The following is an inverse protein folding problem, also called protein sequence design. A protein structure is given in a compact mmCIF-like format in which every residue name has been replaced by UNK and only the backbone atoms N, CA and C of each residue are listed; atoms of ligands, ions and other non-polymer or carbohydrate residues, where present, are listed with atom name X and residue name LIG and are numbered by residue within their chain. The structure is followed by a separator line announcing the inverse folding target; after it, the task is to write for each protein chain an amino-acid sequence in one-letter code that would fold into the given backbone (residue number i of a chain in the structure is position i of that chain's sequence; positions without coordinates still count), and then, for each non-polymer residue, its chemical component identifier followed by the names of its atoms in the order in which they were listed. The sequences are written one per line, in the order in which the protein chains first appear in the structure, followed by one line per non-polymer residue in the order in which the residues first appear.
data_IF_833507003793
#
_entry.id   IF_833507003793
#
_cell.length_a   1.000
_cell.length_b   1.000
_cell.length_c   1.000
_cell.angle_alpha   90.00
_cell.angle_beta   90.00
_cell.angle_gamma   90.00
#
_symmetry.space_group_name_H-M   'P 1'
#
loop_
_entity.id
_entity.type
_entity.pdbx_description
1 polymer ?
#
# COMPACT_ATOMS: atom_id res chain seq x y z
N UNK A 1 -12.08 40.97 -13.34
CA UNK A 1 -12.09 40.68 -14.45
C UNK A 1 -10.72 41.19 -14.86
N UNK A 2 -10.15 40.10 -15.26
CA UNK A 2 -8.36 40.98 -15.73
C UNK A 2 -7.29 39.45 -15.49
N UNK A 3 -7.60 38.35 -16.22
CA UNK A 3 -6.82 37.32 -15.70
C UNK A 3 -7.00 36.07 -16.71
N UNK A 4 -7.46 36.25 -17.92
CA UNK A 4 -7.99 35.25 -18.84
C UNK A 4 -7.82 35.35 -20.41
N UNK A 5 -6.19 36.39 -20.72
CA UNK A 5 -6.09 36.74 -22.00
C UNK A 5 -4.63 36.60 -22.52
N UNK A 6 -4.02 35.77 -21.96
CA UNK A 6 -2.56 35.19 -22.27
C UNK A 6 -2.42 33.69 -22.34
N UNK A 7 -2.71 33.08 -23.10
CA UNK A 7 -2.30 31.67 -23.51
C UNK A 7 -2.99 31.21 -24.77
N UNK A 8 -2.73 32.51 -25.93
CA UNK A 8 -3.10 32.09 -27.23
C UNK A 8 -1.87 32.67 -28.33
N UNK A 9 -0.80 31.80 -27.65
CA UNK A 9 0.49 32.48 -28.86
C UNK A 9 1.74 31.21 -28.11
N UNK A 10 1.84 30.46 -29.14
CA UNK A 10 3.04 29.81 -29.65
C UNK A 10 2.58 28.07 -29.48
N UNK A 11 2.43 27.48 -31.00
CA UNK A 11 2.60 26.47 -31.58
C UNK A 11 2.80 26.68 -32.87
N UNK A 12 4.20 27.14 -33.22
CA UNK A 12 4.77 26.95 -34.68
C UNK A 12 5.41 25.70 -34.58
N UNK A 13 5.38 25.01 -35.59
CA UNK A 13 5.91 23.87 -35.93
C UNK A 13 7.08 24.21 -36.46
N UNK A 14 8.06 23.83 -36.10
CA UNK A 14 9.72 23.57 -36.83
C UNK A 14 9.80 21.81 -36.79
N UNK A 15 9.65 21.43 -37.71
CA UNK A 15 10.55 20.09 -37.67
C UNK A 15 12.27 20.68 -38.81
N UNK A 16 13.08 20.34 -37.66
CA UNK A 16 14.53 20.10 -38.60
C UNK A 16 14.95 19.30 -38.67
N UNK A 17 14.81 18.27 -39.61
CA UNK A 17 15.76 16.94 -39.72
C UNK A 17 16.89 17.48 -40.06
N UNK A 18 17.74 16.80 -38.64
CA UNK A 18 19.33 17.21 -39.02
C UNK A 18 19.64 14.89 -38.83
N UNK A 19 21.06 15.14 -40.05
CA UNK A 19 21.41 13.82 -40.04
C UNK A 19 22.38 13.31 -39.55
N UNK A 20 22.74 12.36 -39.07
CA UNK A 20 24.22 11.63 -38.17
C UNK A 20 25.13 12.13 -39.25
N UNK A 21 26.41 13.14 -38.80
CA UNK A 21 27.56 13.02 -38.82
C UNK A 21 28.21 11.81 -37.87
N UNK A 22 29.09 11.19 -38.69
CA UNK A 22 30.33 9.79 -38.18
C UNK A 22 31.37 10.86 -38.00
N UNK A 23 31.82 10.94 -36.64
CA UNK A 23 32.74 11.31 -36.27
C UNK A 23 33.47 10.59 -34.95
N UNK A 24 35.02 9.52 -35.75
CA UNK A 24 35.45 8.89 -35.39
C UNK A 24 36.48 9.24 -34.10
N UNK A 25 36.42 8.92 -33.38
CA UNK A 25 37.41 9.14 -31.82
C UNK A 25 38.20 7.91 -31.70
N UNK A 26 39.44 8.22 -31.73
CA UNK A 26 40.96 7.65 -31.36
C UNK A 26 40.68 7.08 -30.03
N UNK A 27 41.01 6.04 -29.52
CA UNK A 27 41.14 5.48 -28.21
C UNK A 27 41.96 6.02 -27.60
N UNK A 28 41.83 6.35 -25.94
CA UNK A 28 42.61 6.21 -25.23
C UNK A 28 42.67 5.36 -23.61
N UNK A 29 43.30 4.97 -23.58
CA UNK A 29 43.55 3.13 -22.86
C UNK A 29 42.91 3.49 -21.18
N UNK A 30 42.05 2.16 -21.35
CA UNK A 30 41.74 1.72 -20.28
C UNK A 30 42.25 2.17 -19.08
N UNK A 31 41.38 2.48 -18.03
CA UNK A 31 41.30 2.94 -16.36
C UNK A 31 40.31 1.85 -16.28
N UNK A 32 41.04 0.81 -15.44
CA UNK A 32 40.65 -0.18 -14.66
C UNK A 32 39.55 0.74 -13.45
N UNK A 33 38.12 0.08 -13.86
CA UNK A 33 37.64 0.88 -12.21
C UNK A 33 38.14 0.11 -11.20
N UNK A 34 38.49 0.69 -10.21
CA UNK A 34 39.48 0.77 -8.76
C UNK A 34 38.04 0.30 -8.07
N UNK A 35 37.47 -1.23 -7.46
CA UNK A 35 37.05 -1.62 -6.84
C UNK A 35 37.11 -0.84 -5.64
N UNK A 36 35.87 0.35 -5.11
CA UNK A 36 35.91 0.78 -4.13
C UNK A 36 35.92 0.05 -3.00
N UNK A 37 36.42 0.24 -2.08
CA UNK A 37 36.58 -0.77 -1.09
C UNK A 37 34.88 -0.43 0.11
N UNK A 38 34.57 -1.47 0.58
CA UNK A 38 33.42 -1.50 1.13
C UNK A 38 33.17 -0.20 2.27
N UNK A 39 32.70 1.06 1.62
CA UNK A 39 32.76 2.01 2.75
C UNK A 39 32.45 1.37 4.33
N UNK A 40 33.16 1.41 5.37
CA UNK A 40 32.69 1.33 6.71
C UNK A 40 31.84 1.91 7.23
N UNK A 41 30.91 2.62 6.86
CA UNK A 41 30.40 3.32 7.55
C UNK A 41 29.86 2.76 8.74
N UNK A 42 29.52 3.92 9.81
CA UNK A 42 29.24 3.16 11.33
C UNK A 42 27.56 2.53 10.69
N UNK A 43 27.22 1.50 11.65
CA UNK A 43 26.60 1.14 11.52
C UNK A 43 24.87 2.00 11.76
N UNK A 44 24.07 2.27 10.96
CA UNK A 44 22.77 3.38 11.07
C UNK A 44 22.14 2.55 12.18
N UNK A 45 21.37 3.25 13.05
CA UNK A 45 20.77 3.01 14.23
C UNK A 45 19.53 3.58 13.79
N UNK A 46 18.84 2.00 13.95
CA UNK A 46 17.26 1.94 13.15
C UNK A 46 16.54 2.32 14.23
N UNK A 47 15.54 2.98 14.25
CA UNK A 47 14.18 2.67 15.59
C UNK A 47 13.37 2.29 14.65
N UNK A 48 12.36 1.81 15.16
CA UNK A 48 10.98 1.44 15.07
C UNK A 48 10.25 2.75 14.08
N UNK A 49 10.39 3.70 14.56
CA UNK A 49 9.94 4.96 13.58
C UNK A 49 10.73 5.16 12.43
N UNK A 50 11.61 5.05 12.18
CA UNK A 50 12.59 5.23 11.47
C UNK A 50 12.66 4.17 10.11
N UNK A 51 12.41 2.82 10.72
CA UNK A 51 11.85 1.68 10.02
C UNK A 51 10.63 1.99 9.18
N UNK A 52 9.45 2.48 9.92
CA UNK A 52 8.21 2.58 9.24
C UNK A 52 8.23 3.37 8.12
N UNK A 53 8.76 4.81 8.56
CA UNK A 53 9.00 5.79 7.55
C UNK A 53 9.48 5.23 6.22
N UNK A 54 10.73 5.13 6.46
CA UNK A 54 11.46 4.08 5.52
C UNK A 54 10.65 2.91 4.32
N UNK A 55 10.39 2.17 5.49
CA UNK A 55 9.30 1.42 4.64
C UNK A 55 8.08 1.81 3.69
N UNK A 56 7.40 2.75 4.34
CA UNK A 56 6.59 3.41 3.54
C UNK A 56 6.99 4.16 2.10
N UNK A 57 8.19 4.92 1.90
CA UNK A 57 8.22 4.79 0.77
C UNK A 57 8.97 3.76 -0.13
N UNK A 58 9.06 2.52 0.53
CA UNK A 58 9.41 1.61 -0.60
C UNK A 58 8.49 0.60 -0.75
N UNK A 59 7.51 0.30 0.46
CA UNK A 59 6.56 -0.80 0.05
C UNK A 59 5.24 -0.79 -1.26
N UNK A 60 5.77 -1.48 -2.02
CA UNK A 60 4.97 -1.70 -3.01
C UNK A 60 3.31 -2.12 -3.30
N UNK A 61 3.28 -1.92 -2.77
CA UNK A 61 1.61 -2.57 -2.23
C UNK A 61 1.04 -1.32 -1.31
N UNK A 62 1.35 -0.63 -0.20
CA UNK A 62 1.08 0.82 -0.22
C UNK A 62 1.49 2.07 -1.55
N UNK A 63 2.52 1.93 -2.11
CA UNK A 63 2.53 2.84 -3.38
C UNK A 63 1.62 2.28 -4.03
N UNK A 64 1.49 1.31 -4.79
CA UNK A 64 0.19 0.97 -5.51
C UNK A 64 -1.25 1.21 -5.05
N UNK A 65 -1.87 1.17 -3.66
CA UNK A 65 -2.89 1.70 -3.02
C UNK A 65 -2.91 3.05 -2.99
N UNK A 66 -1.93 3.81 -2.88
CA UNK A 66 -1.79 5.21 -2.46
C UNK A 66 -2.20 5.96 -4.68
N UNK A 67 -1.56 5.18 -5.45
CA UNK A 67 -1.42 5.61 -6.67
C UNK A 67 -3.42 5.00 -7.29
N UNK A 68 -4.18 4.44 -6.72
CA UNK A 68 -5.31 3.43 -7.22
C UNK A 68 -6.15 5.02 -6.36
N UNK A 69 -5.32 5.63 -5.03
CA UNK A 69 -6.58 6.55 -4.87
C UNK A 69 -6.30 7.94 -5.35
N UNK A 70 -5.20 8.34 -6.30
CA UNK A 70 -5.27 8.87 -6.92
C UNK A 70 -5.72 8.97 -8.28
N UNK A 71 -5.86 7.61 -8.92
CA UNK A 71 -6.46 7.70 -10.13
C UNK A 71 -8.34 7.72 -9.63
N UNK A 72 -8.84 7.42 -8.35
CA UNK A 72 -9.96 7.44 -8.30
C UNK A 72 -10.78 8.85 -7.73
N UNK A 73 -9.42 9.84 -7.27
CA UNK A 73 -9.46 11.23 -7.20
C UNK A 73 -9.20 11.63 -8.55
N UNK A 74 -8.88 11.35 -9.73
CA UNK A 74 -8.95 12.54 -11.19
C UNK A 74 -10.24 11.90 -11.61
N UNK A 75 -10.34 10.68 -11.38
CA UNK A 75 -12.10 9.86 -12.27
C UNK A 75 -13.07 11.05 -11.59
N UNK A 76 -13.19 11.47 -10.00
CA UNK A 76 -14.14 12.41 -9.29
C UNK A 76 -13.64 13.81 -10.27
N UNK A 77 -12.64 14.38 -10.62
CA UNK A 77 -12.20 15.68 -11.22
C UNK A 77 -12.85 15.81 -12.83
N UNK A 78 -12.70 14.42 -13.47
CA UNK A 78 -13.26 14.38 -14.22
C UNK A 78 -14.89 14.18 -14.65
N UNK A 79 -15.71 13.93 -13.82
CA UNK A 79 -16.99 13.77 -13.14
C UNK A 79 -17.27 15.19 -12.85
N UNK A 80 -16.70 15.90 -12.15
CA UNK A 80 -17.11 17.53 -11.83
C UNK A 80 -16.62 18.16 -12.76
N UNK A 81 -15.81 17.95 -14.00
CA UNK A 81 -15.77 18.38 -15.20
C UNK A 81 -16.53 18.55 -16.36
N UNK A 82 -17.27 17.19 -16.08
CA UNK A 82 -18.10 17.09 -17.11
C UNK A 82 -19.54 17.45 -16.82
N UNK A 83 -19.99 18.35 -15.26
CA UNK A 83 -20.88 19.35 -15.36
C UNK A 83 -20.59 20.91 -15.78
N UNK A 84 -19.45 20.85 -15.94
CA UNK A 84 -19.11 22.10 -16.95
C UNK A 84 -19.41 22.09 -18.40
N UNK A 85 -19.90 23.45 -19.16
CA UNK A 85 -19.60 23.22 -20.41
C UNK A 85 -17.93 22.94 -21.19
N UNK A 86 -17.66 21.72 -21.91
CA UNK A 86 -16.86 21.58 -23.00
C UNK A 86 -16.46 22.71 -23.92
N UNK A 87 -15.48 23.08 -24.43
CA UNK A 87 -15.58 24.16 -25.73
C UNK A 87 -14.48 22.75 -26.80
N UNK A 88 -14.87 22.92 -27.65
CA UNK A 88 -13.93 22.30 -28.92
C UNK A 88 -13.81 23.11 -29.99
N UNK A 89 -12.82 22.91 -31.08
CA UNK A 89 -12.62 23.67 -32.41
C UNK A 89 -12.82 21.77 -33.24
N UNK A 90 -13.81 22.14 -34.27
CA UNK A 90 -14.02 20.92 -35.14
C UNK A 90 -13.81 21.73 -36.28
N UNK A 91 -12.44 20.99 -37.21
CA UNK A 91 -12.08 21.33 -38.64
C UNK A 91 -12.65 20.28 -39.59
N UNK A 92 -14.27 20.31 -40.32
CA UNK A 92 -13.88 19.11 -41.37
C UNK A 92 -13.66 19.89 -42.79
N UNK A 93 -13.31 19.07 -43.88
CA UNK A 93 -13.46 18.86 -45.23
C UNK A 93 -14.22 17.77 -45.57
N UNK A 94 -15.55 18.27 -46.33
CA UNK A 94 -16.35 16.90 -47.17
C UNK A 94 -16.25 16.97 -48.12
N UNK A 95 -16.12 16.10 -49.19
CA UNK A 95 -15.88 16.17 -50.28
C UNK A 95 -17.44 15.04 -50.94
N UNK A 96 -18.49 15.26 -51.81
CA UNK A 96 -19.44 14.93 -52.24
C UNK A 96 -19.20 14.75 -53.76
N UNK A 97 -19.69 13.56 -54.04
CA UNK A 97 -19.67 13.61 -55.47
C UNK A 97 -20.75 13.40 -55.78
N UNK A 98 -21.09 13.84 -56.48
CA UNK A 98 -22.85 14.22 -56.87
C UNK A 98 -22.72 13.20 -58.42
N UNK A 99 -24.10 12.48 -58.58
CA UNK A 99 -24.24 12.09 -59.80
C UNK A 99 -24.28 12.87 -61.67
N UNK A 100 -23.90 12.03 -62.25
CA UNK A 100 -23.49 12.78 -63.40
C UNK A 100 -24.71 13.35 -64.19
N UNK A 101 -25.89 13.02 -63.54
CA UNK A 101 -27.29 13.41 -64.25
C UNK A 101 -27.47 14.29 -63.89
N UNK A 102 -28.57 15.47 -64.46
CA UNK A 102 -29.21 16.66 -64.13
C UNK A 102 -30.32 16.31 -63.19
N UNK A 103 -30.60 15.60 -63.11
CA UNK A 103 -32.00 14.97 -62.20
C UNK A 103 -31.86 14.08 -60.77
N UNK A 104 -30.27 13.63 -60.50
CA UNK A 104 -29.68 12.84 -59.10
C UNK A 104 -29.62 13.75 -58.14
N UNK A 105 -30.89 13.77 -57.24
CA UNK A 105 -30.54 14.12 -55.58
C UNK A 105 -29.50 14.12 -55.05
N UNK A 106 -28.55 14.63 -54.67
CA UNK A 106 -27.09 14.49 -53.74
C UNK A 106 -27.33 14.17 -52.13
N UNK A 107 -27.32 12.95 -52.30
CA UNK A 107 -27.81 12.56 -51.04
C UNK A 107 -27.38 12.33 -49.37
N UNK A 108 -25.73 12.99 -49.42
CA UNK A 108 -24.83 13.61 -48.42
C UNK A 108 -24.36 14.52 -47.93
N UNK A 109 -24.29 15.10 -48.80
CA UNK A 109 -24.04 17.00 -48.60
C UNK A 109 -25.13 18.07 -49.18
N UNK A 110 -25.57 18.76 -48.00
CA UNK A 110 -26.85 19.69 -48.81
C UNK A 110 -26.07 20.99 -49.10
N UNK A 111 -24.59 21.43 -48.82
CA UNK A 111 -24.32 22.77 -49.11
C UNK A 111 -23.60 23.13 -50.55
N UNK A 112 -22.75 21.76 -50.50
CA UNK A 112 -21.95 21.82 -51.99
C UNK A 112 -21.03 20.75 -52.31
N UNK A 113 -20.19 20.09 -53.06
CA UNK A 113 -19.52 18.99 -53.62
C UNK A 113 -18.25 19.60 -53.10
N UNK A 114 -18.14 20.26 -52.61
CA UNK A 114 -17.08 20.35 -51.19
C UNK A 114 -17.82 21.64 -50.48
N UNK A 115 -17.53 21.07 -49.28
CA UNK A 115 -18.03 21.44 -47.84
C UNK A 115 -16.69 21.97 -47.02
N UNK A 116 -16.93 22.87 -46.39
CA UNK A 116 -15.57 23.62 -45.59
C UNK A 116 -16.32 24.00 -44.16
N UNK A 117 -16.13 22.90 -43.46
CA UNK A 117 -17.08 23.22 -41.49
C UNK A 117 -15.82 23.64 -40.73
N UNK A 118 -15.28 24.92 -40.24
CA UNK A 118 -14.79 25.43 -39.12
C UNK A 118 -15.61 25.91 -37.87
N UNK A 119 -15.33 25.07 -36.90
CA UNK A 119 -16.38 25.94 -36.15
C UNK A 119 -15.98 25.84 -34.81
N UNK A 120 -16.04 26.53 -33.35
CA UNK A 120 -15.95 26.24 -32.97
C UNK A 120 -17.31 26.34 -31.61
N UNK A 121 -17.01 25.26 -30.96
CA UNK A 121 -18.31 24.71 -30.19
C UNK A 121 -17.92 24.21 -28.82
N UNK A 122 -19.16 25.18 -27.97
CA UNK A 122 -19.27 24.85 -26.61
C UNK A 122 -21.21 23.60 -26.53
N UNK A 123 -20.47 23.25 -25.69
CA UNK A 123 -21.42 21.90 -25.60
C UNK A 123 -21.84 21.50 -24.19
N UNK A 124 -22.95 21.37 -23.59
CA UNK A 124 -22.89 21.34 -22.25
C UNK A 124 -24.15 20.26 -22.26
N UNK A 125 -24.56 19.26 -21.32
CA UNK A 125 -25.32 18.45 -21.11
C UNK A 125 -25.35 18.48 -19.63
N UNK A 126 -26.97 18.57 -19.12
CA UNK A 126 -27.82 18.40 -18.15
C UNK A 126 -28.55 17.33 -18.06
N UNK A 127 -28.25 15.99 -17.26
CA UNK A 127 -28.84 15.37 -16.67
C UNK A 127 -28.79 15.14 -15.12
N UNK A 128 -29.88 14.13 -14.43
CA UNK A 128 -30.02 13.63 -13.15
C UNK A 128 -28.98 12.41 -13.32
N UNK A 129 -28.46 12.23 -14.02
CA UNK A 129 -27.06 10.62 -14.40
C UNK A 129 -25.73 11.44 -13.65
N UNK A 130 -25.39 12.35 -14.46
CA UNK A 130 -24.05 13.23 -13.80
C UNK A 130 -23.95 13.66 -12.89
N UNK A 131 -25.09 14.03 -12.19
CA UNK A 131 -24.81 14.87 -10.35
C UNK A 131 -24.92 13.77 -10.04
N UNK A 132 -25.44 12.08 -10.08
CA UNK A 132 -25.58 10.96 -9.55
C UNK A 132 -23.82 10.76 -9.85
N UNK A 133 -23.66 10.70 -11.23
CA UNK A 133 -22.09 9.99 -11.12
C UNK A 133 -21.16 10.65 -10.66
N UNK A 134 -21.06 11.69 -10.44
CA UNK A 134 -20.18 13.05 -9.43
C UNK A 134 -20.30 12.60 -8.20
N UNK A 135 -21.48 12.63 -7.41
CA UNK A 135 -21.54 11.94 -6.05
C UNK A 135 -20.99 10.60 -5.37
N UNK A 136 -21.19 9.85 -6.90
CA UNK A 136 -20.71 8.35 -7.16
C UNK A 136 -19.28 8.17 -6.86
N UNK A 137 -18.64 9.49 -7.89
CA UNK A 137 -17.10 9.21 -8.27
C UNK A 137 -16.59 9.40 -6.99
N UNK A 138 -16.62 10.67 -6.31
CA UNK A 138 -16.55 11.54 -4.86
C UNK A 138 -16.92 10.01 -3.63
N UNK A 139 -17.98 9.53 -3.75
CA UNK A 139 -17.74 8.49 -2.42
C UNK A 139 -16.37 7.43 -2.73
N UNK A 140 -15.92 7.03 -4.27
CA UNK A 140 -15.36 6.17 -4.43
C UNK A 140 -13.63 6.75 -4.30
N UNK A 141 -13.80 7.50 -4.43
CA UNK A 141 -12.70 8.26 -4.18
C UNK A 141 -11.82 8.16 -2.64
N UNK A 142 -13.30 8.42 -2.03
CA UNK A 142 -13.17 8.56 -0.40
C UNK A 142 -12.84 6.75 -0.08
N UNK A 143 -13.76 5.67 -0.61
CA UNK A 143 -12.86 4.46 -0.59
C UNK A 143 -12.08 4.04 -0.71
N UNK A 144 -11.48 4.46 -1.80
CA UNK A 144 -9.70 4.39 -2.53
C UNK A 144 -8.99 5.03 -1.39
N UNK A 145 -9.24 6.25 -0.37
CA UNK A 145 -8.20 6.93 -0.02
C UNK A 145 -8.77 5.88 1.70
N UNK A 146 -9.44 5.44 1.70
CA UNK A 146 -9.40 4.56 3.11
C UNK A 146 -9.27 3.23 2.27
N UNK A 147 -8.85 3.11 1.66
CA UNK A 147 -7.84 1.22 1.08
C UNK A 147 -6.36 1.88 1.19
N UNK A 148 -6.29 3.05 0.41
CA UNK A 148 -4.62 3.07 0.87
C UNK A 148 -4.36 3.18 2.90
N UNK A 149 -4.96 3.76 2.93
CA UNK A 149 -4.90 4.00 4.51
C UNK A 149 -4.56 2.44 5.41
N UNK A 150 -5.93 1.29 4.78
CA UNK A 150 -5.58 -0.16 4.95
C UNK A 150 -4.42 -0.81 4.58
N UNK A 151 -3.83 -0.16 3.54
CA UNK A 151 -2.41 -0.53 3.28
C UNK A 151 -1.17 -0.21 4.24
N UNK A 152 -1.55 1.43 4.39
CA UNK A 152 -0.29 1.74 4.82
C UNK A 152 -0.28 1.03 6.57
N UNK A 153 -1.58 0.79 7.01
CA UNK A 153 -1.70 -0.14 8.23
C UNK A 153 -0.89 -1.45 8.36
N UNK A 154 -1.23 -1.88 7.08
CA UNK A 154 -1.06 -3.61 6.58
C UNK A 154 0.66 -3.45 7.37
N UNK A 155 0.90 -2.39 6.24
CA UNK A 155 2.79 -2.07 6.12
C UNK A 155 2.92 -2.12 8.00
N UNK A 156 2.68 -1.55 8.44
CA UNK A 156 2.57 -1.09 10.31
C UNK A 156 3.33 -2.35 10.60
N UNK A 157 2.01 -3.22 10.37
CA UNK A 157 1.52 -4.22 11.30
C UNK A 157 3.25 -5.37 10.70
N UNK A 158 3.19 -4.95 9.25
CA UNK A 158 4.16 -6.35 8.67
C UNK A 158 5.86 -5.86 9.25
N UNK A 159 6.27 -4.37 9.43
CA UNK A 159 7.38 -3.43 9.93
C UNK A 159 7.66 -3.96 11.26
N UNK A 160 6.44 -3.52 12.53
CA UNK A 160 6.93 -3.92 13.47
C UNK A 160 6.77 -5.68 13.83
N UNK A 161 6.55 -6.65 13.39
CA UNK A 161 6.75 -8.03 13.19
C UNK A 161 7.65 -7.96 12.87
N UNK A 162 8.45 -7.89 11.67
CA UNK A 162 9.90 -7.74 11.22
C UNK A 162 10.72 -7.58 12.60
N UNK A 163 10.57 -5.99 12.75
CA UNK A 163 11.45 -4.95 13.31
C UNK A 163 11.70 -6.11 14.72
N UNK A 164 10.86 -6.73 15.54
CA UNK A 164 10.83 -7.52 16.58
C UNK A 164 11.56 -8.92 16.55
N UNK A 165 10.88 -9.58 15.59
CA UNK A 165 11.43 -10.29 15.31
C UNK A 165 13.39 -10.18 14.87
N UNK A 166 13.64 -9.13 14.76
CA UNK A 166 15.05 -9.08 14.33
C UNK A 166 16.13 -9.02 16.06
N UNK A 167 14.67 -7.67 16.55
CA UNK A 167 15.58 -7.68 18.01
C UNK A 167 15.60 -9.06 18.56
N UNK A 168 14.80 -9.94 18.80
CA UNK A 168 14.55 -11.25 19.39
C UNK A 168 15.59 -12.19 18.96
N UNK A 169 16.17 -12.30 17.46
CA UNK A 169 16.87 -13.22 17.24
C UNK A 169 18.00 -12.34 17.31
N UNK A 170 18.76 -11.70 17.51
CA UNK A 170 19.96 -10.65 17.99
C UNK A 170 20.37 -11.10 19.84
N UNK A 171 18.93 -10.76 20.99
CA UNK A 171 18.93 -11.50 22.07
C UNK A 171 18.97 -13.28 22.24
N UNK A 172 18.47 -13.82 20.94
CA UNK A 172 18.79 -15.19 21.20
C UNK A 172 19.97 -15.37 20.72
N UNK A 173 20.81 -14.62 20.14
CA UNK A 173 21.96 -14.84 19.43
C UNK A 173 22.77 -14.82 20.86
N UNK A 174 22.94 -13.44 21.09
CA UNK A 174 23.82 -13.51 22.70
C UNK A 174 23.38 -14.38 23.60
N UNK A 175 21.87 -14.95 23.97
CA UNK A 175 21.82 -16.13 24.96
C UNK A 175 22.49 -17.31 24.45
N UNK A 176 22.23 -17.57 23.16
CA UNK A 176 23.13 -18.97 22.79
C UNK A 176 24.89 -19.07 22.63
N UNK A 177 25.24 -17.56 22.75
CA UNK A 177 26.55 -17.47 22.59
C UNK A 177 27.29 -17.28 24.65
N UNK A 178 26.20 -16.98 25.38
CA UNK A 178 26.81 -16.97 27.05
C UNK A 178 26.27 -18.72 27.27
N UNK A 179 25.61 -19.40 26.60
CA UNK A 179 25.00 -20.38 26.87
C UNK A 179 26.75 -21.72 26.45
N UNK A 180 26.87 -21.21 25.40
CA UNK A 180 28.01 -21.63 24.95
C UNK A 180 29.35 -21.78 25.56
N UNK A 181 29.39 -20.72 26.35
CA UNK A 181 30.63 -20.12 26.87
C UNK A 181 30.67 -20.67 28.23
N UNK A 182 29.14 -20.93 29.20
CA UNK A 182 29.15 -21.47 30.20
C UNK A 182 29.24 -22.96 30.38
N UNK A 183 28.49 -23.86 28.64
CA UNK A 183 28.88 -24.91 29.17
C UNK A 183 29.93 -25.50 28.41
N UNK A 184 31.00 -24.68 27.69
CA UNK A 184 32.32 -25.20 27.84
C UNK A 184 33.10 -24.67 29.42
N UNK A 185 32.95 -23.86 29.64
CA UNK A 185 33.41 -23.55 31.30
C UNK A 185 33.30 -24.93 31.96
N UNK A 186 31.96 -25.68 31.90
CA UNK A 186 31.26 -26.60 32.70
C UNK A 186 32.38 -28.01 32.38
N UNK A 187 32.52 -27.94 31.00
CA UNK A 187 33.26 -29.20 30.71
C UNK A 187 34.78 -28.63 30.86
N UNK A 188 35.62 -28.10 30.74
CA UNK A 188 36.42 -27.58 31.49
C UNK A 188 36.68 -28.19 32.73
N UNK A 189 35.40 -27.70 33.44
CA UNK A 189 35.50 -28.12 35.06
C UNK A 189 35.61 -29.74 35.43
N UNK A 190 34.85 -30.19 34.29
CA UNK A 190 34.26 -31.67 34.94
C UNK A 190 35.91 -32.31 34.35
N UNK A 191 36.67 -31.96 33.11
CA UNK A 191 38.15 -32.36 32.80
C UNK A 191 39.00 -32.21 34.37
N UNK A 192 38.79 -31.38 34.91
CA UNK A 192 39.87 -30.71 36.31
C UNK A 192 39.63 -31.95 37.12
N UNK A 193 38.10 -31.99 37.33
CA UNK A 193 37.42 -32.77 38.70
C UNK A 193 37.72 -34.35 38.55
N UNK A 194 38.04 -34.67 36.59
CA UNK A 194 37.75 -36.11 36.79
C UNK A 194 39.42 -36.20 37.10
N UNK A 195 40.72 -35.57 36.52
CA UNK A 195 41.64 -35.33 36.83
C UNK A 195 42.43 -36.21 38.26
N UNK A 196 41.29 -35.11 38.70
CA UNK A 196 41.28 -35.11 40.28
C UNK A 196 41.12 -36.30 40.72
N UNK A 197 39.97 -37.54 40.44
CA UNK A 197 39.54 -38.32 40.69
C UNK A 197 38.17 -38.68 41.19
N UNK A 198 37.42 -37.51 41.19
CA UNK A 198 36.56 -36.63 42.09
C UNK A 198 34.91 -36.77 41.02
N UNK A 199 35.02 -37.01 39.74
CA UNK A 199 33.89 -37.20 38.83
C UNK A 199 34.09 -38.56 38.07
N UNK A 200 33.13 -39.17 37.33
CA UNK A 200 33.71 -40.05 36.45
C UNK A 200 33.81 -39.90 35.13
N UNK A 201 34.29 -40.59 34.16
CA UNK A 201 34.41 -40.43 32.91
C UNK A 201 33.22 -40.10 31.83
N UNK A 202 32.26 -40.63 32.49
CA UNK A 202 30.98 -39.87 32.10
C UNK A 202 30.34 -39.30 31.81
N UNK A 203 30.46 -38.73 32.84
CA UNK A 203 30.21 -36.88 33.44
C UNK A 203 31.10 -35.72 32.75
N UNK A 204 32.44 -36.38 31.91
CA UNK A 204 33.51 -35.82 30.83
C UNK A 204 32.40 -35.24 29.25
N UNK A 205 32.03 -36.87 29.14
CA UNK A 205 31.67 -37.16 27.61
C UNK A 205 30.07 -36.67 27.31
N UNK A 206 29.44 -36.37 29.11
CA UNK A 206 28.48 -35.57 28.86
C UNK A 206 28.41 -34.13 28.78
N UNK A 207 29.05 -33.68 29.59
CA UNK A 207 29.75 -32.08 29.49
C UNK A 207 30.17 -31.96 27.92
N UNK A 208 30.95 -32.55 27.46
CA UNK A 208 31.53 -32.48 26.50
C UNK A 208 30.27 -32.34 24.82
N UNK A 209 29.30 -33.58 25.41
CA UNK A 209 28.12 -33.66 24.61
C UNK A 209 27.26 -32.28 24.27
N UNK A 210 27.23 -31.70 25.91
CA UNK A 210 26.25 -30.76 26.11
C UNK A 210 27.15 -29.23 25.31
N UNK A 211 28.36 -29.22 25.66
CA UNK A 211 29.46 -27.96 25.49
C UNK A 211 28.94 -27.89 23.58
N UNK A 212 29.30 -29.37 22.88
CA UNK A 212 29.04 -29.22 21.40
C UNK A 212 27.90 -28.70 20.71
N UNK A 213 26.57 -29.49 21.39
CA UNK A 213 25.53 -28.90 21.12
C UNK A 213 25.17 -27.77 21.41
N UNK A 214 25.12 -26.79 22.56
CA UNK A 214 25.40 -25.60 22.65
C UNK A 214 26.07 -24.93 21.53
N UNK A 215 27.25 -24.90 21.37
CA UNK A 215 28.25 -24.87 20.13
C UNK A 215 27.07 -24.40 18.32
N UNK A 216 26.67 -25.60 18.63
CA UNK A 216 25.55 -25.52 17.50
C UNK A 216 24.58 -25.13 17.35
N UNK A 217 23.64 -25.06 18.64
CA UNK A 217 23.02 -23.93 18.63
C UNK A 217 23.37 -22.46 18.66
N UNK A 218 24.35 -22.00 19.04
CA UNK A 218 25.00 -21.02 19.16
C UNK A 218 24.73 -20.36 17.38
N UNK A 219 25.38 -21.37 16.48
CA UNK A 219 25.44 -20.89 14.87
C UNK A 219 24.27 -21.05 14.55
N UNK A 220 23.34 -22.05 15.08
CA UNK A 220 21.68 -22.01 14.30
C UNK A 220 20.96 -20.42 14.79
N UNK A 221 21.53 -20.07 16.16
CA UNK A 221 20.82 -18.33 16.67
C UNK A 221 21.61 -17.30 15.36
N UNK A 222 22.65 -17.58 15.41
CA UNK A 222 24.05 -16.71 14.27
C UNK A 222 23.10 -16.45 12.85
N UNK A 223 22.79 -17.75 12.29
CA UNK A 223 22.03 -17.78 10.97
C UNK A 223 20.70 -17.01 10.90
N UNK A 224 19.81 -18.08 12.15
CA UNK A 224 17.92 -17.18 12.05
C UNK A 224 18.57 -15.72 12.48
N UNK A 225 19.20 -15.09 13.32
CA UNK A 225 19.72 -13.37 13.10
C UNK A 225 19.92 -12.71 11.89
N UNK A 226 20.85 -13.44 11.18
CA UNK A 226 21.25 -12.63 9.52
C UNK A 226 20.03 -12.96 8.90
N UNK A 227 19.25 -13.88 9.22
CA UNK A 227 18.35 -14.28 8.55
C UNK A 227 16.74 -12.55 8.65
N UNK A 228 16.95 -13.00 9.83
CA UNK A 228 15.74 -11.74 10.32
C UNK A 228 16.19 -10.27 9.54
N UNK A 229 17.18 -10.04 9.98
CA UNK A 229 18.22 -8.88 9.72
C UNK A 229 17.91 -8.37 8.41
N UNK A 230 18.21 -9.55 6.93
CA UNK A 230 17.87 -9.51 6.05
C UNK A 230 16.07 -9.33 5.44
N UNK A 231 15.63 -10.04 6.53
CA UNK A 231 13.90 -9.65 6.24
C UNK A 231 13.81 -8.65 6.26
N UNK A 232 14.19 -7.91 7.90
CA UNK A 232 14.12 -6.55 8.00
C UNK A 232 14.21 -5.76 6.53
N UNK A 233 15.63 -5.87 6.59
CA UNK A 233 16.86 -4.98 5.75
C UNK A 233 15.73 -4.52 3.81
N UNK A 234 15.03 -6.34 3.90
CA UNK A 234 14.09 -5.71 2.30
C UNK A 234 12.74 -4.78 2.06
N UNK A 235 12.32 -4.69 3.59
CA UNK A 235 11.60 -4.00 3.94
C UNK A 235 11.92 -2.70 3.75
N UNK A 236 13.05 -2.27 4.67
CA UNK A 236 13.18 -0.54 4.92
C UNK A 236 14.28 0.04 4.37
N UNK A 237 14.96 -0.80 3.15
CA UNK A 237 16.30 -0.21 2.28
C UNK A 237 16.03 -0.53 0.83
N UNK A 238 16.67 -0.06 0.28
CA UNK A 238 16.69 -0.06 -1.48
C UNK A 238 17.81 -1.18 -1.60
N UNK A 239 18.88 -1.72 -0.87
CA UNK A 239 19.93 -2.26 -0.96
C UNK A 239 20.14 -3.43 0.50
N UNK A 240 20.58 -4.66 0.05
CA UNK A 240 20.31 -5.25 1.11
C UNK A 240 22.03 -5.32 2.12
N UNK A 241 22.61 -4.60 1.57
CA UNK A 241 23.94 -4.67 2.65
C UNK A 241 24.73 -3.03 2.90
N UNK A 242 23.62 -2.70 3.23
CA UNK A 242 23.34 -1.74 4.41
C UNK A 242 23.47 -2.14 6.12
N UNK A 243 24.64 -1.73 6.45
CA UNK A 243 24.76 -2.03 8.01
C UNK A 243 24.47 -1.53 8.58
N UNK A 244 22.94 -1.95 9.34
CA UNK A 244 22.45 -1.64 10.77
C UNK A 244 22.28 -2.03 12.15
N UNK A 245 21.47 -1.40 12.78
CA UNK A 245 21.42 -2.15 14.19
C UNK A 245 20.42 -1.64 14.72
N UNK A 246 19.56 -2.13 15.04
CA UNK A 246 18.02 -2.00 15.76
C UNK A 246 18.31 -1.80 17.39
N UNK A 247 17.57 -0.62 17.59
CA UNK A 247 16.79 -0.33 18.95
C UNK A 247 16.14 -1.23 19.37
N UNK A 248 17.08 -1.84 20.47
CA UNK A 248 16.31 -2.23 21.72
C UNK A 248 15.29 -2.04 22.68
N UNK A 249 13.99 -1.86 22.32
CA UNK A 249 12.96 -1.09 23.03
C UNK A 249 11.98 -2.37 24.20
N UNK A 250 11.76 -3.36 23.64
CA UNK A 250 11.38 -4.87 24.18
C UNK A 250 10.67 -4.40 26.04
N UNK A 251 11.53 -3.86 26.77
CA UNK A 251 11.01 -3.55 28.01
C UNK A 251 10.47 -2.54 28.06
N UNK A 252 10.23 -1.51 27.09
CA UNK A 252 8.90 -0.81 27.44
C UNK A 252 8.05 -0.44 27.20
N UNK A 253 7.24 -1.65 27.63
CA UNK A 253 5.59 -2.53 27.39
C UNK A 253 4.64 -1.47 27.44
N UNK A 254 3.63 -0.53 26.24
CA UNK A 254 2.77 0.17 26.39
C UNK A 254 1.60 -0.42 27.51
N UNK A 255 0.94 0.37 28.37
CA UNK A 255 -0.17 -0.03 28.75
C UNK A 255 -1.06 -0.83 27.82
N UNK A 256 -1.87 -2.14 28.20
CA UNK A 256 -3.14 -2.16 27.66
C UNK A 256 -4.03 -1.54 27.87
N UNK A 257 -5.01 -0.56 27.12
CA UNK A 257 -6.20 0.27 27.40
C UNK A 257 -7.43 -0.68 27.22
N UNK A 258 -8.33 -0.12 28.02
CA UNK A 258 -9.69 -0.46 28.24
C UNK A 258 -10.79 -1.09 27.07
N UNK A 259 -10.90 -2.62 27.11
CA UNK A 259 -11.81 -2.76 25.80
C UNK A 259 -12.70 -1.86 25.26
N UNK A 260 -13.54 -1.65 25.84
CA UNK A 260 -14.70 -0.41 25.62
C UNK A 260 -14.17 0.80 25.03
N UNK A 261 -12.66 1.35 24.90
CA UNK A 261 -12.36 2.36 24.61
C UNK A 261 -11.61 2.13 23.44
N UNK A 262 -11.48 1.02 23.13
CA UNK A 262 -10.94 0.63 21.73
C UNK A 262 -11.83 0.15 20.96
N UNK A 263 -13.10 -0.16 21.40
CA UNK A 263 -14.33 -0.41 20.53
C UNK A 263 -15.06 1.16 20.16
N UNK A 264 -14.77 1.96 20.42
CA UNK A 264 -15.43 3.13 20.12
C UNK A 264 -14.45 3.80 19.42
N UNK A 265 -13.04 3.81 19.51
CA UNK A 265 -12.16 4.49 18.57
C UNK A 265 -12.42 3.31 17.63
N UNK A 266 -12.82 1.80 17.41
CA UNK A 266 -12.64 0.87 16.26
C UNK A 266 -14.02 1.79 15.14
N UNK A 267 -15.35 1.48 15.92
CA UNK A 267 -16.23 1.82 15.10
C UNK A 267 -16.19 3.23 14.13
N UNK A 268 -15.00 4.35 14.92
CA UNK A 268 -15.21 5.50 14.49
C UNK A 268 -14.19 5.52 13.39
N UNK A 269 -13.00 5.10 13.91
CA UNK A 269 -10.80 5.18 13.14
C UNK A 269 -11.21 4.03 12.18
N UNK A 270 -11.75 2.81 12.17
CA UNK A 270 -11.31 1.88 11.07
C UNK A 270 -11.61 2.00 10.16
N UNK A 271 -10.58 2.30 9.35
CA UNK A 271 -10.22 2.56 7.45
C UNK A 271 -11.25 1.39 6.59
N UNK A 272 -10.93 0.21 7.26
CA UNK A 272 -12.04 -1.14 6.58
C UNK A 272 -13.19 -0.82 6.39
N UNK A 273 -13.77 -0.38 7.68
CA UNK A 273 -15.07 -0.01 8.25
C UNK A 273 -15.94 1.16 7.23
N UNK A 274 -14.47 2.26 7.20
CA UNK A 274 -15.05 3.99 6.70
C UNK A 274 -15.09 2.90 5.08
N UNK A 275 -14.10 2.40 4.53
CA UNK A 275 -14.01 2.12 3.24
C UNK A 275 -15.60 1.45 2.51
N UNK A 276 -15.75 0.59 3.44
CA UNK A 276 -17.20 -0.37 2.97
C UNK A 276 -18.21 0.61 3.01
N UNK A 277 -18.18 1.43 4.54
CA UNK A 277 -19.74 2.46 4.20
C UNK A 277 -19.54 3.37 3.17
N UNK A 278 -18.11 3.99 2.61
CA UNK A 278 -18.21 4.58 1.06
C UNK A 278 -18.54 3.81 -0.01
N UNK A 279 -17.92 2.35 -0.04
CA UNK A 279 -18.13 1.84 -1.33
C UNK A 279 -19.81 1.83 -1.48
N UNK A 280 -20.50 1.74 -0.20
CA UNK A 280 -22.22 1.35 -0.30
C UNK A 280 -22.85 2.65 -0.61
N UNK A 281 -22.19 3.75 0.11
CA UNK A 281 -22.70 4.89 -0.71
C UNK A 281 -22.45 5.07 -2.33
N UNK A 282 -21.24 4.61 -2.81
CA UNK A 282 -21.00 4.53 -4.05
C UNK A 282 -22.01 4.16 -5.06
N UNK A 283 -22.77 2.86 -4.65
CA UNK A 283 -23.10 2.12 -4.82
C UNK A 283 -25.00 2.47 -4.87
N UNK A 284 -25.30 3.00 -3.97
CA UNK A 284 -26.61 3.97 -3.97
C UNK A 284 -26.40 5.60 -4.78
N UNK A 285 -25.39 5.77 -4.98
CA UNK A 285 -25.53 6.62 -6.47
C UNK A 285 -25.33 6.20 -7.79
N UNK A 286 -25.15 4.65 -7.79
CA UNK A 286 -24.81 4.26 -8.73
C UNK A 286 -26.30 4.27 -9.10
N UNK A 287 -27.71 3.31 -8.49
CA UNK A 287 -28.74 3.04 -8.38
C UNK A 287 -29.44 4.60 -8.87
N UNK A 288 -29.19 5.67 -8.27
CA UNK A 288 -29.66 7.18 -8.53
C UNK A 288 -29.46 7.11 -10.06
N UNK A 289 -28.46 7.20 -10.16
CA UNK A 289 -27.91 7.29 -11.99
C UNK A 289 -28.58 6.39 -13.09
N UNK A 290 -28.49 5.16 -12.69
CA UNK A 290 -29.21 4.44 -13.13
C UNK A 290 -30.91 4.63 -13.86
N UNK A 291 -31.36 5.01 -12.22
CA UNK A 291 -32.75 5.74 -12.03
C UNK A 291 -32.88 7.02 -13.28
N UNK A 292 -31.93 7.33 -12.83
CA UNK A 292 -32.00 8.95 -13.80
C UNK A 292 -32.25 8.95 -15.17
N UNK A 293 -31.92 7.48 -16.09
CA UNK A 293 -31.43 7.46 -17.32
C UNK A 293 -33.29 7.16 -17.87
N UNK A 294 -34.08 7.26 -16.74
CA UNK A 294 -35.91 7.32 -16.75
C UNK A 294 -36.13 8.54 -17.19
N UNK A 295 -34.88 9.66 -17.15
CA UNK A 295 -35.48 11.02 -16.48
C UNK A 295 -35.05 12.02 -17.78
N UNK A 296 -35.84 13.00 -18.22
CA UNK A 296 -35.32 13.74 -19.69
C UNK A 296 -34.00 14.11 -19.78
N UNK A 297 -33.15 14.77 -21.00
CA UNK A 297 -31.73 14.95 -20.83
C UNK A 297 -32.08 16.12 -21.43
N UNK A 298 -31.15 17.43 -21.09
CA UNK A 298 -30.92 18.57 -21.54
C UNK A 298 -29.33 19.17 -22.50
N UNK A 299 -29.43 19.09 -23.75
CA UNK A 299 -28.26 19.02 -24.25
C UNK A 299 -28.38 20.38 -24.64
N UNK A 300 -27.06 21.25 -24.65
CA UNK A 300 -27.01 23.11 -25.15
C UNK A 300 -25.77 22.72 -25.78
N UNK A 301 -26.22 23.23 -27.49
CA UNK A 301 -24.88 23.12 -28.33
C UNK A 301 -24.45 24.93 -29.07
N UNK A 302 -23.70 25.33 -29.00
CA UNK A 302 -23.15 26.45 -29.13
C UNK A 302 -22.24 26.45 -30.24
N UNK A 303 -22.64 26.56 -31.80
CA UNK A 303 -21.50 26.47 -32.72
C UNK A 303 -21.20 28.22 -33.44
N UNK A 304 -19.83 28.17 -33.32
CA UNK A 304 -19.67 29.63 -33.84
C UNK A 304 -18.31 29.66 -34.90
N UNK A 305 -18.68 29.73 -36.35
CA UNK A 305 -17.56 29.14 -37.47
C UNK A 305 -17.86 29.67 -38.64
N UNK A 306 -17.44 28.82 -39.49
CA UNK A 306 -17.67 28.88 -41.08
C UNK A 306 -18.31 26.94 -41.46
N UNK A 307 -19.41 27.42 -42.19
CA UNK A 307 -20.11 25.91 -42.77
C UNK A 307 -20.27 26.43 -44.56
N UNK A 308 -19.33 26.64 -45.26
CA UNK A 308 -19.93 26.78 -46.42
C UNK A 308 -18.65 26.04 -47.53
N UNK A 309 -19.54 26.10 -48.75
CA UNK A 309 -18.56 25.70 -49.75
C UNK A 309 -16.90 26.39 -50.21
N UNK A 310 -16.30 27.06 -49.27
CA UNK A 310 -15.43 28.08 -49.56
C UNK A 310 -14.45 27.84 -47.66
N UNK A 311 -13.70 28.14 -47.60
CA UNK A 311 -12.70 28.04 -46.89
C UNK A 311 -12.19 29.97 -46.46
N UNK A 312 -13.60 30.63 -46.70
CA UNK A 312 -13.65 31.89 -46.56
C UNK A 312 -14.54 32.27 -45.72
N UNK A 313 -14.34 33.57 -45.16
CA UNK A 313 -15.59 34.59 -44.10
C UNK A 313 -16.70 34.73 -44.93
N UNK A 314 -16.52 35.15 -46.64
CA UNK A 314 -17.56 35.14 -47.14
C UNK A 314 -17.27 34.66 -48.55
N UNK A 315 -18.33 34.37 -49.48
CA UNK A 315 -18.51 33.90 -50.72
C UNK A 315 -19.30 35.28 -51.60
N UNK A 316 -18.81 34.94 -52.35
CA UNK A 316 -19.68 35.69 -53.83
C UNK A 316 -20.79 34.80 -54.58
N UNK A 317 -21.51 35.29 -54.55
CA UNK A 317 -23.22 34.49 -55.55
C UNK A 317 -23.34 35.67 -56.48
N UNK A 318 -23.96 34.99 -57.49
CA UNK A 318 -24.57 36.08 -58.42
C UNK A 318 -25.39 37.15 -57.75
N UNK A 319 -25.94 36.71 -56.72
CA UNK A 319 -27.04 37.59 -55.77
C UNK A 319 -26.50 38.70 -54.87
N UNK A 320 -24.84 38.65 -54.75
CA UNK A 320 -24.04 39.50 -53.96
C UNK A 320 -22.89 38.60 -53.16
N UNK A 321 -22.23 39.63 -52.05
CA UNK A 321 -21.76 38.84 -51.16
C UNK A 321 -22.43 38.48 -50.13
N UNK A 322 -22.49 37.17 -49.91
CA UNK A 322 -22.56 36.25 -48.45
C UNK A 322 -21.81 35.96 -47.69
N UNK A 323 -22.04 36.25 -46.35
CA UNK A 323 -21.17 35.79 -45.03
C UNK A 323 -21.42 34.53 -44.22
N UNK A 324 -20.36 33.64 -44.84
CA UNK A 324 -19.94 32.38 -44.52
C UNK A 324 -20.26 32.18 -42.92
N UNK A 325 -19.86 32.80 -41.94
CA UNK A 325 -19.05 33.25 -40.72
C UNK A 325 -20.40 33.72 -40.45
N UNK A 326 -20.92 32.25 -39.31
CA UNK A 326 -22.08 32.39 -38.58
C UNK A 326 -21.60 32.01 -37.17
N UNK A 327 -23.37 31.59 -36.39
CA UNK A 327 -23.52 30.88 -35.12
C UNK A 327 -24.70 30.11 -35.09
N UNK A 328 -25.03 29.18 -34.33
CA UNK A 328 -26.05 28.32 -33.98
C UNK A 328 -26.25 28.28 -33.00
N UNK A 329 -27.17 28.17 -32.39
CA UNK A 329 -27.56 27.97 -30.88
C UNK A 329 -28.84 26.66 -30.99
N UNK A 330 -28.44 25.03 -30.50
CA UNK A 330 -29.32 24.03 -30.06
C UNK A 330 -29.52 23.75 -29.06
N UNK A 331 -30.78 23.98 -28.49
CA UNK A 331 -30.94 23.15 -27.48
C UNK A 331 -32.02 21.38 -27.51
N UNK A 332 -31.59 20.67 -27.15
CA UNK A 332 -31.86 19.30 -27.51
C UNK A 332 -32.42 18.51 -26.19
N UNK A 333 -33.66 18.70 -25.78
CA UNK A 333 -34.38 17.36 -25.00
C UNK A 333 -34.59 16.46 -25.59
N UNK A 334 -33.91 15.32 -24.66
CA UNK A 334 -33.54 13.79 -25.17
C UNK A 334 -34.63 13.22 -24.13
N UNK A 335 -36.00 12.70 -24.59
CA UNK A 335 -36.71 11.94 -23.25
C UNK A 335 -37.25 10.45 -23.68
N UNK A 336 -36.47 9.54 -22.92
CA UNK A 336 -36.39 8.26 -23.44
C UNK A 336 -38.09 7.51 -23.38
N UNK A 337 -38.64 7.36 -24.57
CA UNK A 337 -40.28 6.63 -24.16
C UNK A 337 -39.92 5.08 -23.95
N UNK A 338 -39.46 4.62 -25.08
CA UNK A 338 -39.13 3.44 -25.34
C UNK A 338 -37.72 2.51 -25.26
N UNK A 339 -37.21 1.67 -24.49
CA UNK A 339 -36.42 1.03 -24.64
C UNK A 339 -36.27 -0.48 -24.57
N UNK A 340 -36.83 -1.24 -24.63
CA UNK A 340 -37.42 -2.88 -24.77
C UNK A 340 -36.48 -3.28 -23.56
N UNK A 341 -37.17 -2.49 -22.34
CA UNK A 341 -36.59 -2.93 -20.75
C UNK A 341 -35.39 -2.46 -20.38
N UNK A 342 -34.27 -2.12 -21.29
CA UNK A 342 -32.83 -1.79 -20.81
C UNK A 342 -32.38 -1.23 -20.00
N UNK A 343 -33.12 0.25 -19.49
CA UNK A 343 -33.34 1.26 -18.20
C UNK A 343 -33.51 -0.16 -17.13
N UNK A 344 -34.56 -0.80 -17.16
CA UNK A 344 -35.17 -1.37 -16.27
C UNK A 344 -34.31 -2.89 -15.57
N UNK A 345 -33.69 -3.05 -16.68
CA UNK A 345 -32.49 -4.27 -16.17
C UNK A 345 -31.33 -3.53 -15.82
N UNK A 346 -30.72 -2.11 -16.42
CA UNK A 346 -29.45 -1.34 -15.59
C UNK A 346 -29.79 -1.59 -14.32
N UNK A 347 -31.31 -0.92 -13.72
CA UNK A 347 -31.62 -0.57 -12.74
C UNK A 347 -31.79 -1.23 -11.61
N UNK A 348 -32.13 -2.36 -12.11
CA UNK A 348 -32.13 -4.00 -11.57
C UNK A 348 -30.73 -4.61 -11.18
N UNK A 349 -29.99 -4.47 -12.02
CA UNK A 349 -28.33 -4.62 -11.97
C UNK A 349 -27.99 -4.22 -11.11
N UNK A 350 -27.70 -2.14 -11.23
CA UNK A 350 -27.26 -1.78 -9.69
C UNK A 350 -28.13 -1.54 -8.06
N UNK A 351 -29.72 -2.27 -8.47
CA UNK A 351 -30.26 -2.92 -6.94
C UNK A 351 -29.03 -3.91 -6.81
N UNK A 352 -29.44 -4.97 -7.08
CA UNK A 352 -28.47 -6.27 -7.03
C UNK A 352 -26.66 -5.54 -6.17
N UNK A 353 -26.21 -4.93 -7.22
CA UNK A 353 -24.93 -4.80 -6.53
C UNK A 353 -24.95 -3.94 -5.86
N UNK A 354 -25.80 -3.03 -5.36
CA UNK A 354 -25.94 -2.43 -3.92
C UNK A 354 -26.47 -3.37 -2.64
N UNK A 355 -26.98 -4.12 -2.93
CA UNK A 355 -27.54 -5.29 -1.95
C UNK A 355 -26.07 -5.97 -1.48
N UNK A 356 -24.97 -6.47 -2.93
CA UNK A 356 -24.19 -7.25 -2.22
C UNK A 356 -23.22 -6.20 -1.81
N UNK A 357 -23.17 -5.11 -1.95
CA UNK A 357 -21.84 -4.30 -0.79
C UNK A 357 -22.73 -3.68 0.34
N UNK A 358 -24.13 -4.30 0.73
CA UNK A 358 -24.85 -4.16 1.99
C UNK A 358 -24.46 -5.16 2.58
N UNK A 359 -24.04 -6.30 1.98
CA UNK A 359 -24.22 -8.00 2.44
C UNK A 359 -22.46 -7.64 2.95
N UNK A 360 -21.81 -6.76 2.44
CA UNK A 360 -19.54 -6.91 2.62
C UNK A 360 -20.06 -5.45 3.70
N UNK A 361 -20.87 -4.96 3.77
CA UNK A 361 -20.83 -3.74 4.73
C UNK A 361 -20.84 -4.60 5.86
N UNK A 362 -22.08 -5.24 6.38
CA UNK A 362 -22.50 -5.96 7.37
C UNK A 362 -21.32 -6.96 7.58
N UNK A 363 -20.53 -7.47 6.94
CA UNK A 363 -19.37 -8.70 6.98
C UNK A 363 -18.44 -7.85 7.68
N UNK A 364 -18.14 -6.86 6.96
CA UNK A 364 -16.94 -5.94 7.25
C UNK A 364 -17.31 -5.41 9.19
N UNK A 365 -18.62 -5.09 9.77
CA UNK A 365 -19.17 -5.00 10.52
C UNK A 365 -18.93 -6.12 11.67
N UNK A 366 -18.95 -7.18 11.21
CA UNK A 366 -18.74 -8.33 11.52
C UNK A 366 -17.57 -8.60 12.19
N UNK A 367 -16.41 -8.68 11.28
CA UNK A 367 -15.07 -8.80 10.87
C UNK A 367 -14.50 -7.92 12.10
N UNK A 368 -14.63 -6.71 12.02
CA UNK A 368 -14.13 -5.89 13.16
C UNK A 368 -14.07 -5.97 14.66
N UNK A 369 -15.58 -6.44 14.79
CA UNK A 369 -15.98 -6.70 15.90
C UNK A 369 -14.98 -8.02 16.80
N UNK A 370 -15.35 -8.88 15.87
CA UNK A 370 -14.46 -10.50 16.05
C UNK A 370 -13.01 -10.46 16.12
N UNK A 371 -12.53 -9.13 15.53
CA UNK A 371 -10.93 -9.25 15.48
C UNK A 371 -10.58 -8.67 16.44
N UNK A 372 -11.40 -7.50 16.79
CA UNK A 372 -10.71 -6.64 17.77
C UNK A 372 -10.68 -7.44 19.25
N UNK A 373 -11.88 -8.21 19.31
CA UNK A 373 -11.82 -8.91 20.68
C UNK A 373 -10.59 -10.37 20.38
N UNK A 374 -10.73 -10.73 19.36
CA UNK A 374 -9.62 -12.09 19.15
C UNK A 374 -8.04 -11.12 19.69
N UNK A 375 -7.70 -10.10 19.41
CA UNK A 375 -6.54 -8.99 19.37
C UNK A 375 -6.54 -9.02 20.67
N UNK A 376 -7.84 -8.17 21.41
CA UNK A 376 -7.30 -7.94 22.72
C UNK A 376 -7.37 -8.99 23.84
N UNK A 377 -7.85 -10.29 23.27
CA UNK A 377 -7.83 -11.59 23.85
C UNK A 377 -6.29 -12.08 24.25
N UNK A 378 -5.99 -12.03 22.67
CA UNK A 378 -4.13 -12.10 22.35
C UNK A 378 -3.44 -11.38 23.30
N UNK A 379 -3.80 -10.20 23.06
CA UNK A 379 -2.81 -8.46 23.37
C UNK A 379 -2.94 -8.53 25.40
N UNK A 380 -3.88 -9.06 26.20
CA UNK A 380 -4.09 -9.20 27.73
C UNK A 380 -3.49 -10.76 28.00
N UNK A 381 -3.50 -11.75 27.16
CA UNK A 381 -3.28 -12.87 27.40
C UNK A 381 -2.03 -12.95 27.32
N UNK A 382 -0.68 -12.17 26.40
CA UNK A 382 0.62 -11.90 26.56
C UNK A 382 0.85 -11.42 27.54
N UNK A 383 0.10 -9.86 27.96
CA UNK A 383 0.55 -9.21 28.80
C UNK A 383 0.54 -10.27 30.11
N UNK A 384 -0.57 -10.84 30.72
CA UNK A 384 -0.31 -12.04 31.71
C UNK A 384 1.06 -12.78 31.84
N UNK A 385 0.99 -13.43 30.94
CA UNK A 385 1.94 -14.23 30.68
C UNK A 385 3.70 -13.63 30.64
N UNK A 386 4.01 -12.43 30.52
CA UNK A 386 4.91 -11.43 30.47
C UNK A 386 5.66 -11.85 32.58
N UNK A 387 4.93 -11.52 32.91
CA UNK A 387 5.09 -11.51 34.80
C UNK A 387 5.66 -12.64 35.26
N UNK A 388 4.57 -14.37 34.10
CA UNK A 388 5.43 -15.36 34.56
C UNK A 388 6.63 -16.01 33.77
N UNK A 389 6.68 -15.49 32.49
CA UNK A 389 7.79 -16.02 31.91
C UNK A 389 9.41 -15.11 32.53
N UNK A 390 9.01 -13.66 33.27
CA UNK A 390 10.31 -13.16 33.65
C UNK A 390 11.14 -14.16 35.23
N UNK A 391 9.71 -14.03 36.15
CA UNK A 391 9.47 -14.68 37.17
C UNK A 391 10.50 -16.23 36.84
N UNK A 392 10.07 -16.95 35.54
CA UNK A 392 10.45 -18.23 35.08
C UNK A 392 12.16 -18.32 34.82
N UNK A 393 12.64 -17.17 34.05
CA UNK A 393 13.77 -16.52 33.56
C UNK A 393 14.60 -16.67 35.04
N UNK A 394 14.17 -15.63 35.56
CA UNK A 394 14.94 -15.18 37.14
C UNK A 394 15.16 -16.33 38.04
N UNK A 395 14.41 -17.59 37.73
CA UNK A 395 14.35 -18.84 38.81
C UNK A 395 15.47 -19.37 38.22
N UNK A 396 15.06 -19.64 37.22
CA UNK A 396 15.92 -20.97 36.04
C UNK A 396 17.61 -20.13 36.35
N UNK A 397 18.01 -18.74 36.22
CA UNK A 397 18.91 -18.25 36.64
C UNK A 397 19.53 -18.65 37.83
N UNK A 398 18.86 -18.74 38.83
CA UNK A 398 18.59 -18.80 40.35
C UNK A 398 19.71 -20.67 40.18
N UNK A 399 18.75 -21.02 40.09
CA UNK A 399 18.55 -22.46 39.86
C UNK A 399 20.14 -23.15 38.83
N UNK A 400 20.88 -22.75 37.83
CA UNK A 400 21.71 -23.03 37.79
C UNK A 400 22.88 -22.45 38.48
N UNK A 401 22.99 -21.01 38.83
CA UNK A 401 23.96 -21.03 40.18
C UNK A 401 23.86 -22.05 41.78
N UNK A 402 22.90 -22.16 42.02
CA UNK A 402 23.13 -23.04 43.38
C UNK A 402 22.80 -24.32 42.89
N UNK A 403 23.18 -25.15 41.59
CA UNK A 403 23.32 -26.46 41.07
C UNK A 403 24.67 -26.99 40.73
N UNK A 404 25.18 -25.62 40.03
CA UNK A 404 26.75 -25.78 39.64
C UNK A 404 27.50 -25.93 40.77
N UNK A 405 26.81 -24.79 42.10
CA UNK A 405 27.85 -24.75 43.68
C UNK A 405 27.67 -26.34 44.14
N UNK A 406 26.57 -26.58 43.90
CA UNK A 406 26.16 -27.99 45.04
C UNK A 406 27.19 -29.48 43.66
N UNK A 407 27.12 -29.08 42.76
CA UNK A 407 28.10 -30.17 41.80
C UNK A 407 29.49 -29.90 42.26
N UNK A 408 30.18 -28.69 42.12
CA UNK A 408 31.61 -28.42 42.78
C UNK A 408 31.80 -28.86 44.46
N UNK A 409 30.49 -29.30 45.46
CA UNK A 409 30.55 -29.84 46.54
C UNK A 409 30.45 -31.19 46.16
N UNK A 410 30.38 -31.75 45.13
CA UNK A 410 29.83 -33.18 45.10
C UNK A 410 28.29 -33.59 45.69
N UNK A 411 27.53 -32.62 45.79
CA UNK A 411 26.21 -33.39 46.16
C UNK A 411 25.19 -32.88 44.65
N UNK A 412 25.49 -32.67 43.49
CA UNK A 412 24.63 -32.63 42.57
C UNK A 412 25.59 -33.97 41.10
N UNK A 413 24.67 -34.28 40.37
CA UNK A 413 25.14 -34.70 39.12
C UNK A 413 25.18 -33.70 38.02
N UNK A 414 26.52 -33.97 37.18
CA UNK A 414 26.80 -33.70 35.80
C UNK A 414 25.58 -33.29 35.23
N UNK A 415 23.78 -34.50 35.12
CA UNK A 415 22.95 -34.49 34.64
C UNK A 415 22.62 -32.75 35.42
N UNK A 416 22.24 -32.76 36.52
CA UNK A 416 21.44 -31.67 36.83
C UNK A 416 21.95 -30.33 36.34
N UNK A 417 23.25 -30.40 36.32
CA UNK A 417 24.01 -28.87 35.98
C UNK A 417 23.34 -28.07 34.71
N UNK A 418 23.66 -29.55 33.51
CA UNK A 418 22.97 -29.86 32.38
C UNK A 418 21.52 -29.62 32.13
N UNK A 419 20.59 -30.06 32.59
CA UNK A 419 19.13 -29.86 33.16
C UNK A 419 18.77 -28.28 33.54
N UNK A 420 19.59 -28.03 34.30
CA UNK A 420 19.32 -26.38 34.61
C UNK A 420 19.94 -25.28 34.02
N UNK A 421 20.98 -25.43 32.61
CA UNK A 421 21.35 -24.71 32.06
C UNK A 421 20.52 -24.61 30.41
N UNK A 422 19.98 -26.01 30.30
CA UNK A 422 18.82 -25.46 29.53
C UNK A 422 17.68 -25.32 29.57
N UNK A 423 17.37 -25.30 31.02
CA UNK A 423 16.13 -24.89 31.15
C UNK A 423 16.28 -22.60 31.55
N UNK A 424 17.59 -22.67 31.68
CA UNK A 424 17.85 -21.07 31.70
C UNK A 424 18.00 -20.80 30.26
N UNK A 425 18.40 -21.63 29.44
CA UNK A 425 18.24 -20.92 27.83
C UNK A 425 16.55 -20.70 27.12
N UNK A 426 16.14 -21.90 27.60
CA UNK A 426 14.64 -21.95 27.47
C UNK A 426 13.87 -21.04 27.90
N UNK A 427 14.03 -20.49 29.55
CA UNK A 427 13.64 -19.53 29.85
C UNK A 427 13.76 -18.30 29.58
N UNK A 428 14.95 -17.53 29.38
CA UNK A 428 15.54 -16.86 28.60
C UNK A 428 14.66 -16.44 27.01
N UNK A 429 14.83 -17.21 26.53
CA UNK A 429 14.43 -17.18 24.91
C UNK A 429 12.29 -17.49 25.18
N UNK A 430 11.77 -17.86 25.94
CA UNK A 430 10.49 -17.72 25.76
C UNK A 430 10.25 -16.44 26.75
N UNK A 431 11.18 -15.92 27.70
CA UNK A 431 10.99 -14.34 27.60
C UNK A 431 11.11 -13.22 27.00
N UNK A 432 12.09 -13.47 25.82
CA UNK A 432 12.29 -12.67 24.89
C UNK A 432 11.13 -12.40 24.10
N UNK A 433 10.92 -13.77 23.54
CA UNK A 433 9.53 -14.14 22.43
C UNK A 433 8.40 -13.65 23.49
N UNK A 434 8.03 -13.82 24.62
CA UNK A 434 7.15 -13.07 25.11
C UNK A 434 6.74 -12.00 25.18
N UNK A 435 8.05 -11.19 25.61
CA UNK A 435 7.78 -9.79 25.16
C UNK A 435 7.53 -9.20 23.93
N UNK A 436 8.12 -9.55 22.71
CA UNK A 436 7.72 -9.55 21.30
C UNK A 436 6.32 -9.64 20.46
N UNK A 437 5.84 -10.65 21.30
CA UNK A 437 4.71 -10.88 21.38
C UNK A 437 3.70 -9.95 21.77
N UNK A 438 3.95 -9.69 22.84
CA UNK A 438 2.85 -8.36 23.85
C UNK A 438 3.20 -7.35 22.70
N UNK A 439 4.32 -6.75 22.48
CA UNK A 439 4.30 -5.74 21.27
C UNK A 439 4.03 -5.62 20.10
N UNK A 440 4.02 -7.06 19.27
CA UNK A 440 3.62 -7.58 18.17
C UNK A 440 1.87 -6.82 18.42
N UNK A 441 1.35 -8.06 19.45
CA UNK A 441 -0.32 -7.51 19.65
C UNK A 441 -0.90 -6.24 19.79
N UNK A 442 -0.15 -5.58 20.91
CA UNK A 442 -0.61 -4.07 20.73
C UNK A 442 -0.46 -3.38 19.61
N UNK A 443 0.77 -3.70 18.85
CA UNK A 443 0.72 -2.59 17.19
C UNK A 443 -0.30 -3.05 16.73
N UNK A 444 -0.53 -4.45 16.38
CA UNK A 444 -2.04 -4.91 15.99
C UNK A 444 -3.19 -4.68 16.39
N UNK A 445 -3.54 -4.38 17.48
CA UNK A 445 -4.75 -3.43 17.92
C UNK A 445 -4.80 -2.01 17.28
N UNK A 446 -3.36 -1.27 17.73
CA UNK A 446 -3.63 -0.11 17.20
C UNK A 446 -3.85 0.25 15.79
N UNK A 447 -3.42 -0.51 14.77
CA UNK A 447 -3.20 -1.21 13.69
C UNK A 447 -4.84 -1.24 13.27
N UNK A 448 -6.07 -1.78 14.10
CA UNK A 448 -6.95 -2.09 14.10
C UNK A 448 -7.88 -0.81 14.27
N UNK A 449 -7.69 -0.29 15.30
CA UNK A 449 -8.62 0.78 16.05
C UNK A 449 -7.85 2.40 15.49
N UNK A 450 -6.94 2.31 14.82
CA UNK A 450 -6.69 3.43 14.24
C UNK A 450 -5.85 4.21 14.78
N UNK A 451 -5.28 4.00 16.00
CA UNK A 451 -4.92 5.14 17.02
C UNK A 451 -3.17 4.60 16.71
N UNK A 452 -2.16 4.75 15.87
CA UNK A 452 -1.26 4.77 15.61
C UNK A 452 -0.54 6.03 15.81
#
# INVERSE_FOLDING_TARGET
MGCALRIFQAICLTTAFCGPAMGQQTGTPNAQPQASAPDSQAPVVLTLRDALERARNLDPTYRTALTAAGIAQEDHVQARAALLPSVAENTEYLYTQGGTGTSTPRYIANNAVHEYVSQGNIHQVISGAQFADFNRTSAAAAAARANAEIASRGLVATVVTAYYAEVVARRKYANAQLAADETKRFFELTQKLEQGGEVAHSDVIKAQLTANDAQRAQREAELAMGRTHLELAVLVFQSFNQNFSTVDDLRLAPPLPPMQELEQQAKVKNPQLYAAMQSFRAAGYEVLASKAAYLPSLSLDYFYGIDANRFATYSNTPEGRIRNLGYSAIATLNIPIWNWGAIHSKVRQSELRREQVQIELSAAQRKLIAGLRTLYAEADAARIQLDVLQQSADLAAQSVQLTLLRYQGGEATALEVVDAQNALVTARNNFDDGQSRYRVAIANLQTLTGVF
#
